data_IF_211184432807
#
_entry.id   IF_211184432807
#
_cell.length_a   1.000
_cell.length_b   1.000
_cell.length_c   1.000
_cell.angle_alpha   90.00
_cell.angle_beta   90.00
_cell.angle_gamma   90.00
#
_symmetry.space_group_name_H-M   'P 1'
#
loop_
_entity.id
_entity.type
_entity.pdbx_description
1 polymer ?
#
# COMPACT_ATOMS: atom_id res chain seq x y z
N UNK A 1 -29.83 -2.59 -34.54
CA UNK A 1 -28.93 -3.42 -33.74
C UNK A 1 -27.30 -2.20 -33.88
N UNK A 2 -27.35 -0.91 -32.79
CA UNK A 2 -26.38 -0.29 -32.52
C UNK A 2 -25.00 -1.30 -32.04
N UNK A 3 -23.65 -1.20 -33.16
CA UNK A 3 -22.69 -1.77 -32.40
C UNK A 3 -22.25 -1.04 -30.99
N UNK A 4 -22.48 -1.94 -30.30
CA UNK A 4 -21.73 -2.04 -28.78
C UNK A 4 -20.19 -2.19 -29.34
N UNK A 5 -19.10 -1.59 -29.66
CA UNK A 5 -17.96 -1.90 -29.55
C UNK A 5 -17.61 -1.19 -28.61
N UNK A 6 -17.72 -2.50 -27.61
CA UNK A 6 -16.62 -2.15 -26.29
C UNK A 6 -15.13 -1.16 -26.53
N UNK A 7 -14.52 -0.49 -26.11
CA UNK A 7 -13.50 -0.11 -25.96
C UNK A 7 -12.27 -1.29 -25.93
N UNK A 8 -11.47 -1.34 -27.12
CA UNK A 8 -10.84 -2.20 -27.51
C UNK A 8 -10.08 -2.31 -26.04
N UNK A 9 -9.28 -3.30 -25.44
CA UNK A 9 -8.56 -2.69 -24.12
C UNK A 9 -7.21 -2.80 -25.11
N UNK A 10 -6.49 -1.20 -24.81
CA UNK A 10 -5.14 -0.75 -25.43
C UNK A 10 -4.14 -1.76 -24.86
N UNK A 11 -3.21 -2.06 -25.44
CA UNK A 11 -2.73 -3.07 -25.46
C UNK A 11 -1.64 -3.13 -23.74
N UNK A 12 -1.57 -3.97 -23.17
CA UNK A 12 -1.32 -3.72 -21.76
C UNK A 12 0.35 -3.77 -21.43
N UNK A 13 1.40 -3.69 -22.86
CA UNK A 13 2.33 -3.75 -22.99
C UNK A 13 2.68 -2.76 -22.97
N UNK A 14 2.22 -1.76 -24.05
CA UNK A 14 2.28 -0.08 -24.19
C UNK A 14 2.53 0.27 -22.56
N UNK A 15 1.08 0.31 -21.47
CA UNK A 15 1.58 1.04 -20.17
C UNK A 15 2.43 0.31 -19.39
N UNK A 16 3.06 -1.02 -19.33
CA UNK A 16 3.95 -1.33 -18.67
C UNK A 16 5.36 -0.91 -19.29
N UNK A 17 5.43 -0.16 -21.03
CA UNK A 17 6.73 0.08 -21.36
C UNK A 17 6.89 1.42 -20.96
N UNK A 18 5.57 2.64 -20.80
CA UNK A 18 5.40 3.90 -20.38
C UNK A 18 5.83 3.61 -18.34
N UNK A 19 5.19 2.79 -17.92
CA UNK A 19 5.74 2.78 -16.53
C UNK A 19 7.21 2.37 -16.05
N UNK A 20 7.44 1.59 -17.11
CA UNK A 20 9.22 1.18 -16.88
C UNK A 20 9.67 2.72 -17.15
N UNK A 21 9.58 2.80 -18.50
CA UNK A 21 10.21 4.40 -19.37
C UNK A 21 10.15 5.33 -17.90
N UNK A 22 9.16 5.77 -17.46
CA UNK A 22 9.13 6.49 -16.34
C UNK A 22 9.60 6.29 -14.98
N UNK A 23 9.41 4.54 -14.41
CA UNK A 23 10.25 4.86 -13.35
C UNK A 23 11.47 4.61 -13.22
N UNK A 24 12.30 4.21 -14.24
CA UNK A 24 14.00 4.12 -14.31
C UNK A 24 14.24 5.39 -13.70
N UNK A 25 14.07 6.32 -14.71
CA UNK A 25 14.61 7.85 -14.30
C UNK A 25 14.12 8.42 -13.21
N UNK A 26 12.80 8.39 -12.79
CA UNK A 26 12.47 8.37 -11.07
C UNK A 26 13.53 7.84 -10.16
N UNK A 27 13.83 6.58 -10.24
CA UNK A 27 14.33 5.82 -9.59
C UNK A 27 16.03 6.57 -9.30
N UNK A 28 16.75 7.07 -10.86
CA UNK A 28 18.26 7.65 -10.93
C UNK A 28 17.82 8.85 -10.20
N UNK A 29 16.85 10.03 -10.16
CA UNK A 29 16.46 11.00 -9.49
C UNK A 29 16.84 10.84 -8.39
N UNK A 30 16.02 9.68 -7.83
CA UNK A 30 15.89 9.82 -6.35
C UNK A 30 17.30 9.01 -5.59
N UNK A 31 18.14 8.81 -6.32
CA UNK A 31 19.42 8.39 -5.81
C UNK A 31 20.28 9.47 -5.82
N UNK A 32 19.68 10.73 -6.73
CA UNK A 32 20.80 11.84 -6.70
C UNK A 32 19.80 13.17 -6.00
N UNK A 33 18.75 12.17 -5.30
CA UNK A 33 18.41 13.47 -3.87
C UNK A 33 18.52 13.06 -3.02
N UNK A 34 18.95 13.78 -2.20
CA UNK A 34 19.61 13.48 -0.43
C UNK A 34 20.10 14.72 0.22
N UNK A 35 20.06 14.55 1.39
CA UNK A 35 20.21 15.82 2.49
C UNK A 35 21.71 16.07 2.15
N UNK A 36 22.64 15.43 1.89
CA UNK A 36 23.74 15.94 0.95
C UNK A 36 23.83 15.66 -0.16
N UNK A 37 24.89 16.69 -1.15
CA UNK A 37 25.12 16.93 -2.43
C UNK A 37 26.18 15.48 -2.89
N UNK A 38 25.48 14.90 -3.64
CA UNK A 38 26.50 13.84 -4.12
C UNK A 38 27.06 14.28 -5.93
N UNK A 39 28.44 14.38 -5.70
CA UNK A 39 29.04 15.11 -6.77
C UNK A 39 28.79 14.26 -7.59
N UNK A 40 28.47 14.17 -8.98
CA UNK A 40 28.14 12.91 -9.82
C UNK A 40 29.60 12.66 -10.40
N UNK A 41 30.61 13.46 -10.59
CA UNK A 41 31.97 13.35 -11.09
C UNK A 41 33.11 12.61 -10.43
N UNK A 42 32.59 12.59 -8.94
CA UNK A 42 33.15 11.37 -8.01
C UNK A 42 32.75 10.55 -7.81
N UNK A 43 31.40 9.98 -7.93
CA UNK A 43 30.55 9.04 -7.79
C UNK A 43 31.58 7.70 -7.65
N UNK A 44 32.40 7.69 -8.68
CA UNK A 44 33.12 6.21 -8.91
C UNK A 44 34.33 6.33 -8.50
N UNK A 45 35.27 7.65 -7.86
CA UNK A 45 36.62 7.86 -7.50
C UNK A 45 36.32 7.85 -5.90
N UNK A 46 35.21 8.27 -5.05
CA UNK A 46 35.20 8.56 -3.72
C UNK A 46 34.55 7.78 -2.91
N UNK A 47 35.21 6.56 -2.22
CA UNK A 47 34.78 5.17 -1.61
C UNK A 47 33.50 6.13 -0.59
N UNK A 48 33.19 6.98 -0.09
CA UNK A 48 32.47 7.97 0.92
C UNK A 48 30.92 7.94 -0.15
N UNK A 49 31.07 8.38 -1.11
CA UNK A 49 30.18 8.26 -2.20
C UNK A 49 29.46 7.62 -2.42
N UNK A 50 30.38 6.14 -2.77
CA UNK A 50 30.26 5.13 -3.02
C UNK A 50 28.42 4.02 -1.51
N UNK A 51 29.78 4.45 -0.67
CA UNK A 51 29.36 4.11 1.03
C UNK A 51 27.79 4.44 1.21
N UNK A 52 27.51 6.07 1.01
CA UNK A 52 26.01 6.47 1.00
C UNK A 52 25.31 6.06 0.03
N UNK A 53 25.88 6.37 -1.20
CA UNK A 53 24.84 5.48 -1.90
C UNK A 53 23.96 3.68 -2.05
N UNK A 54 25.42 3.10 -1.35
CA UNK A 54 24.74 1.51 -0.86
C UNK A 54 24.13 1.49 0.04
N UNK A 55 24.50 2.11 1.12
CA UNK A 55 23.81 2.06 2.68
C UNK A 55 22.63 2.96 2.70
N UNK A 56 22.91 4.09 1.98
CA UNK A 56 21.65 4.67 2.55
C UNK A 56 20.48 4.67 1.32
N UNK A 57 20.99 5.41 0.05
CA UNK A 57 20.02 5.93 -1.12
C UNK A 57 19.58 4.73 -1.98
N UNK A 58 20.44 3.43 -2.10
CA UNK A 58 19.78 2.73 -2.63
C UNK A 58 18.63 1.26 -1.64
N UNK A 59 19.19 1.63 -0.62
CA UNK A 59 17.98 0.88 0.24
C UNK A 59 16.86 1.94 0.17
N UNK A 60 16.61 2.90 0.39
CA UNK A 60 15.73 4.16 0.21
C UNK A 60 15.15 4.07 -0.76
N UNK A 61 15.52 3.71 -1.51
CA UNK A 61 15.01 4.00 -2.97
C UNK A 61 13.92 2.61 -3.45
N UNK A 62 14.65 1.56 -3.13
CA UNK A 62 14.07 0.04 -3.18
C UNK A 62 13.26 0.09 -2.50
N UNK A 63 13.19 0.41 -0.84
CA UNK A 63 12.10 0.43 -0.23
C UNK A 63 10.72 1.07 -0.23
N UNK A 64 11.22 2.09 -1.11
CA UNK A 64 9.80 3.12 -1.36
C UNK A 64 9.24 2.48 -2.84
N UNK A 65 9.86 1.73 -3.39
CA UNK A 65 9.15 1.39 -4.73
C UNK A 65 8.53 0.13 -4.42
N UNK A 66 9.07 -0.94 -3.69
CA UNK A 66 8.50 -2.42 -2.75
C UNK A 66 7.61 -2.21 -2.06
N UNK A 67 7.48 -0.92 -1.38
CA UNK A 67 5.89 -0.21 -0.85
C UNK A 67 5.11 0.23 -1.30
N UNK A 68 5.26 1.10 -2.66
CA UNK A 68 4.61 1.90 -3.55
C UNK A 68 4.05 0.56 -4.30
N UNK A 69 4.49 -0.64 -5.04
CA UNK A 69 3.92 -1.62 -5.01
C UNK A 69 3.39 -2.47 -4.88
N UNK A 70 3.64 -2.95 -2.98
CA UNK A 70 2.93 -4.06 -2.82
C UNK A 70 1.68 -3.34 -1.79
N UNK A 71 1.75 -2.01 -1.15
CA UNK A 71 0.28 -1.43 -0.95
C UNK A 71 -0.35 -1.57 -2.12
N UNK A 72 -0.04 -0.94 -3.18
CA UNK A 72 -1.30 -0.74 -4.73
C UNK A 72 -2.07 -2.23 -4.53
N UNK A 73 -1.16 -3.06 -5.00
CA UNK A 73 -1.10 -4.91 -5.28
C UNK A 73 -2.36 -4.59 -4.07
N UNK A 74 -2.21 -4.76 -2.82
CA UNK A 74 -2.99 -4.73 -1.29
C UNK A 74 -4.22 -4.72 -1.83
N UNK A 75 -4.56 -2.88 -2.02
CA UNK A 75 -5.31 -2.30 -2.15
C UNK A 75 -6.32 -3.31 -3.31
N UNK A 76 -5.82 -3.60 -4.42
CA UNK A 76 -6.50 -4.13 -5.32
C UNK A 76 -7.86 -5.00 -4.97
N UNK A 77 -6.56 -6.05 -4.13
CA UNK A 77 -7.14 -7.07 -3.64
C UNK A 77 -8.21 -7.22 -3.02
N UNK A 78 -7.71 -6.09 -1.44
CA UNK A 78 -9.08 -5.94 -0.87
C UNK A 78 -9.88 -4.80 -1.43
N UNK A 79 -10.14 -4.47 -2.27
CA UNK A 79 -11.60 -4.16 -2.82
C UNK A 79 -11.90 -5.47 -4.07
N UNK A 80 -11.46 -6.49 -4.31
CA UNK A 80 -12.05 -7.17 -5.19
C UNK A 80 -12.95 -8.14 -3.96
N UNK A 81 -12.06 -8.48 -2.58
CA UNK A 81 -12.38 -9.27 -1.46
C UNK A 81 -13.43 -8.69 -1.28
N UNK A 82 -13.78 -7.23 -1.09
CA UNK A 82 -14.72 -6.46 -0.59
C UNK A 82 -16.13 -5.70 -1.18
N UNK A 83 -15.40 -6.37 -2.37
CA UNK A 83 -16.45 -5.88 -3.73
C UNK A 83 -16.76 -4.34 -4.05
N UNK A 84 -15.54 -3.83 -3.42
CA UNK A 84 -15.88 -1.99 -3.26
C UNK A 84 -14.38 -1.62 -3.49
N UNK A 85 -14.80 -0.36 -4.76
CA UNK A 85 -13.19 0.34 -4.84
C UNK A 85 -13.34 1.38 -3.89
N UNK A 86 -13.95 1.75 -3.03
CA UNK A 86 -13.35 2.41 -2.40
C UNK A 86 -12.69 2.16 -0.91
N UNK A 87 -12.40 0.68 -0.85
CA UNK A 87 -11.79 0.10 0.33
C UNK A 87 -10.70 0.35 0.07
N UNK A 88 -9.45 0.07 1.29
CA UNK A 88 -8.13 -0.14 1.06
C UNK A 88 -7.67 -0.56 2.73
N UNK A 89 -6.55 -1.26 2.94
CA UNK A 89 -6.21 -1.51 3.89
C UNK A 89 -6.16 -0.76 5.07
N UNK A 90 -6.09 0.96 4.87
CA UNK A 90 -6.37 1.51 5.81
C UNK A 90 -7.46 2.09 6.05
N UNK A 91 -8.28 2.05 5.21
CA UNK A 91 -9.78 2.24 5.55
C UNK A 91 -10.71 1.00 6.01
N UNK A 92 -9.98 -0.19 6.69
CA UNK A 92 -10.11 -1.46 7.14
C UNK A 92 -10.15 -1.71 8.21
N UNK A 93 -9.68 -0.83 9.01
CA UNK A 93 -8.77 -1.23 10.12
C UNK A 93 -7.65 -2.32 10.34
N UNK A 94 -7.25 -2.70 9.20
CA UNK A 94 -6.09 -3.69 9.03
C UNK A 94 -4.83 -3.08 9.72
N UNK A 95 -4.79 -1.80 9.11
CA UNK A 95 -3.87 -1.08 9.66
C UNK A 95 -2.94 -0.38 10.83
N UNK A 96 -4.21 0.00 11.30
CA UNK A 96 -4.51 0.26 12.75
C UNK A 96 -4.48 -1.20 13.46
N UNK A 97 -5.27 -1.95 13.24
CA UNK A 97 -4.57 -3.75 13.85
C UNK A 97 -3.19 -3.92 14.16
N UNK A 98 -2.79 -3.86 12.91
CA UNK A 98 -1.35 -3.78 12.83
C UNK A 98 -0.77 -3.16 14.04
N UNK A 99 -0.46 -1.73 14.00
CA UNK A 99 -0.24 -1.26 14.92
C UNK A 99 -0.66 -1.33 16.33
N UNK A 100 -1.68 -1.90 16.71
CA UNK A 100 -1.91 -2.61 17.86
C UNK A 100 -1.21 -3.46 18.04
N UNK A 101 -0.86 -4.50 17.67
CA UNK A 101 -0.26 -5.90 17.24
C UNK A 101 1.20 -5.13 18.14
N UNK A 102 2.05 -4.47 16.88
CA UNK A 102 3.18 -3.74 17.25
C UNK A 102 3.23 -2.57 18.11
N UNK A 103 2.39 -1.62 19.05
CA UNK A 103 2.39 -1.77 19.90
C UNK A 103 2.52 -2.41 21.35
N UNK A 104 1.41 -3.37 21.43
CA UNK A 104 1.37 -4.64 22.68
C UNK A 104 2.87 -5.23 22.71
N UNK A 105 3.23 -5.81 21.62
CA UNK A 105 4.63 -6.96 21.60
C UNK A 105 5.96 -5.53 22.05
N UNK A 106 5.39 -4.67 21.73
CA UNK A 106 6.90 -3.34 21.97
C UNK A 106 6.56 -3.11 23.69
N UNK A 107 5.50 -2.34 24.23
CA UNK A 107 4.94 -2.37 25.81
C UNK A 107 5.25 -3.92 26.48
N UNK A 108 5.04 -5.17 26.18
CA UNK A 108 5.37 -6.32 26.64
C UNK A 108 6.47 -7.06 26.00
N UNK A 109 7.43 -6.60 25.42
CA UNK A 109 9.01 -7.08 25.27
C UNK A 109 9.78 -6.05 24.22
N UNK A 110 10.24 -5.19 24.98
CA UNK A 110 10.90 -3.92 23.83
C UNK A 110 11.95 -4.00 23.20
N UNK A 111 12.91 -5.02 24.04
CA UNK A 111 13.94 -5.66 23.12
C UNK A 111 13.31 -6.76 21.93
N UNK A 112 12.56 -7.05 21.89
CA UNK A 112 11.97 -8.05 20.97
C UNK A 112 12.35 -7.90 19.39
N UNK A 113 12.92 -8.83 19.11
CA UNK A 113 13.08 -8.89 17.46
C UNK A 113 12.49 -8.37 16.48
N UNK A 114 12.87 -7.67 15.41
CA UNK A 114 12.10 -7.15 14.29
C UNK A 114 10.84 -7.99 13.57
N UNK A 115 11.16 -9.42 13.98
CA UNK A 115 10.50 -10.32 13.04
C UNK A 115 9.59 -11.03 14.16
N UNK A 116 9.24 -10.53 15.32
CA UNK A 116 8.75 -11.00 16.12
C UNK A 116 7.31 -9.93 16.58
N UNK A 117 8.28 -8.85 16.51
CA UNK A 117 7.71 -7.04 16.03
C UNK A 117 6.38 -7.82 14.58
N UNK A 118 7.07 -8.09 13.96
CA UNK A 118 6.32 -8.32 12.69
C UNK A 118 5.08 -9.66 12.72
N UNK A 119 5.51 -10.42 13.30
CA UNK A 119 4.64 -11.24 13.55
C UNK A 119 3.33 -11.20 14.36
N UNK A 120 3.73 -9.97 15.34
CA UNK A 120 2.31 -9.46 15.87
C UNK A 120 1.32 -8.69 15.50
N UNK A 121 2.41 -7.86 14.96
CA UNK A 121 1.65 -7.09 13.83
C UNK A 121 0.49 -7.84 12.29
N UNK A 122 1.29 -8.22 12.26
CA UNK A 122 0.68 -9.54 11.34
C UNK A 122 -0.68 -10.27 11.50
N UNK A 123 -0.69 -10.65 12.53
CA UNK A 123 -1.61 -11.43 13.13
C UNK A 123 -2.59 -10.44 13.76
N UNK A 124 -2.34 -9.01 14.57
CA UNK A 124 -3.34 -8.15 14.72
C UNK A 124 -4.09 -8.08 13.79
N UNK A 125 -3.58 -7.65 12.43
CA UNK A 125 -3.72 -7.40 11.34
C UNK A 125 -4.44 -8.36 10.36
N UNK A 126 -4.52 -9.88 10.77
CA UNK A 126 -5.39 -10.68 10.40
C UNK A 126 -6.54 -10.68 11.37
N UNK A 127 -6.07 -10.95 12.65
CA UNK A 127 -7.69 -10.67 13.23
C UNK A 127 -8.25 -9.32 13.29
N UNK A 128 -8.04 -8.10 12.61
CA UNK A 128 -8.91 -7.03 12.30
C UNK A 128 -9.15 -7.06 11.39
N UNK A 129 -8.77 -7.43 10.26
CA UNK A 129 -9.00 -7.41 8.81
C UNK A 129 -10.30 -9.07 8.69
N UNK A 130 -10.30 -9.84 9.62
CA UNK A 130 -10.83 -11.00 9.98
C UNK A 130 -11.96 -10.02 10.42
N UNK A 131 -12.48 -9.54 11.66
CA UNK A 131 -13.41 -8.73 12.38
C UNK A 131 -14.25 -7.94 11.03
N UNK A 132 -13.28 -7.00 10.35
CA UNK A 132 -13.73 -6.06 9.75
C UNK A 132 -14.74 -6.82 8.62
N UNK A 133 -13.80 -7.98 7.63
CA UNK A 133 -14.71 -8.77 7.11
C UNK A 133 -16.21 -9.16 7.43
N UNK A 134 -16.45 -9.47 8.24
CA UNK A 134 -17.68 -10.08 9.18
C UNK A 134 -18.66 -9.28 9.18
N UNK A 135 -18.00 -8.22 9.52
CA UNK A 135 -18.97 -6.31 9.83
C UNK A 135 -19.24 -6.46 8.10
N UNK A 136 -18.46 -6.01 7.12
CA UNK A 136 -18.88 -5.98 6.05
C UNK A 136 -20.22 -6.80 5.11
N UNK A 137 -19.97 -7.90 5.83
CA UNK A 137 -20.81 -9.06 4.94
C UNK A 137 -22.25 -8.62 5.45
N UNK A 138 -22.34 -8.16 6.62
CA UNK A 138 -23.86 -7.82 7.19
C UNK A 138 -24.19 -6.20 6.55
N UNK A 139 -23.66 -5.81 5.66
CA UNK A 139 -24.01 -4.52 4.85
C UNK A 139 -24.79 -4.97 3.28
N UNK A 140 -25.78 -4.52 3.51
CA UNK A 140 -26.23 -4.52 1.86
C UNK A 140 -25.13 -4.38 0.72
N UNK A 141 -24.99 -4.78 -0.57
CA UNK A 141 -24.09 -4.50 -1.21
C UNK A 141 -24.76 -3.62 -2.20
N UNK A 142 -25.94 -3.21 -1.84
CA UNK A 142 -26.38 -1.79 -2.80
C UNK A 142 -25.71 -0.74 -1.83
N UNK A 143 -25.51 -0.03 -0.68
CA UNK A 143 -24.92 0.45 0.51
C UNK A 143 -23.18 0.83 0.04
N UNK A 144 -22.94 1.38 -1.21
CA UNK A 144 -21.43 0.94 -1.56
C UNK A 144 -20.76 1.96 -0.38
N UNK A 145 -21.23 3.13 -0.04
CA UNK A 145 -20.94 4.27 0.76
C UNK A 145 -20.52 3.55 2.44
N UNK A 146 -21.72 2.75 2.74
CA UNK A 146 -21.46 2.21 4.15
C UNK A 146 -20.42 1.66 4.33
N UNK A 147 -19.59 0.46 3.45
CA UNK A 147 -18.32 -0.64 3.83
C UNK A 147 -17.67 0.16 4.00
N UNK A 148 -17.05 1.28 3.27
CA UNK A 148 -15.81 2.32 3.60
C UNK A 148 -15.93 3.11 4.77
N UNK A 149 -17.08 3.98 5.40
CA UNK A 149 -17.54 4.28 6.34
C UNK A 149 -17.35 3.15 7.59
N UNK A 150 -18.12 1.92 7.42
CA UNK A 150 -17.75 1.46 8.85
C UNK A 150 -16.63 1.20 9.24
N UNK A 151 -15.78 0.91 7.64
CA UNK A 151 -14.13 0.54 8.23
C UNK A 151 -13.35 1.76 8.76
N UNK A 152 -13.91 2.75 8.73
CA UNK A 152 -13.36 4.16 9.13
C UNK A 152 -13.51 4.46 10.92
N UNK A 153 -14.95 3.95 10.63
CA UNK A 153 -15.21 3.51 12.82
C UNK A 153 -14.56 2.61 12.97
N UNK A 154 -14.51 1.58 12.37
CA UNK A 154 -13.70 0.77 12.89
C UNK A 154 -12.05 1.03 13.18
N UNK A 155 -11.32 1.06 12.21
CA UNK A 155 -10.05 1.89 12.47
C UNK A 155 -9.56 2.43 13.27
N UNK A 156 -10.90 3.60 13.61
CA UNK A 156 -10.78 5.08 14.54
C UNK A 156 -11.24 4.41 15.85
N UNK A 157 -11.99 3.60 15.85
CA UNK A 157 -12.01 2.79 17.15
C UNK A 157 -10.44 2.38 17.76
N UNK A 158 -9.90 1.24 16.94
CA UNK A 158 -8.42 0.68 17.20
C UNK A 158 -7.77 1.85 17.53
N UNK A 159 -7.33 2.75 16.29
CA UNK A 159 -6.74 3.95 16.57
C UNK A 159 -7.03 4.56 18.22
N UNK A 160 -8.24 4.79 18.17
CA UNK A 160 -8.29 5.27 19.85
C UNK A 160 -8.06 4.46 20.60
N UNK A 161 -7.94 3.34 20.94
CA UNK A 161 -7.50 1.94 22.15
C UNK A 161 -5.87 2.11 22.06
N UNK A 162 -5.07 2.62 20.62
CA UNK A 162 -4.03 2.28 20.52
C UNK A 162 -3.55 3.81 21.22
N UNK A 163 -3.69 4.72 20.66
CA UNK A 163 -3.94 5.90 21.59
C UNK A 163 -3.75 6.21 22.80
N UNK A 164 -4.74 5.27 23.50
CA UNK A 164 -5.03 5.48 24.80
C UNK A 164 -3.71 4.19 25.58
N UNK A 165 -4.07 3.25 25.14
CA UNK A 165 -2.71 2.21 25.16
C UNK A 165 -1.20 2.95 25.19
N UNK A 166 -0.84 3.89 24.25
CA UNK A 166 0.27 4.35 24.09
C UNK A 166 0.10 5.99 24.82
N UNK A 167 -0.43 6.57 25.39
CA UNK A 167 -0.26 7.29 26.29
C UNK A 167 0.17 6.73 27.76
N UNK A 168 -0.63 5.58 27.77
CA UNK A 168 -0.27 4.90 29.75
C UNK A 168 0.87 4.33 29.18
N UNK A 169 1.44 3.62 28.21
CA UNK A 169 2.93 2.78 28.37
C UNK A 169 3.91 4.25 27.59
N UNK A 170 3.55 5.54 27.55
CA UNK A 170 5.03 6.51 27.36
C UNK A 170 5.42 6.63 25.96
N UNK A 171 4.59 5.54 24.94
CA UNK A 171 4.50 5.20 23.57
C UNK A 171 4.38 6.54 22.68
N UNK A 172 3.61 7.35 23.28
CA UNK A 172 2.91 8.10 22.09
C UNK A 172 3.72 9.10 21.08
N UNK A 173 5.17 8.97 21.37
CA UNK A 173 6.36 9.43 20.21
C UNK A 173 6.56 8.56 19.37
N UNK A 174 6.22 7.22 19.47
CA UNK A 174 6.84 5.83 19.05
C UNK A 174 5.68 5.73 17.92
N UNK A 175 3.84 5.99 18.39
CA UNK A 175 3.07 5.90 17.43
C UNK A 175 3.08 7.02 16.51
N UNK A 176 3.26 8.20 16.93
CA UNK A 176 3.46 9.38 16.00
C UNK A 176 4.42 8.89 14.53
N UNK A 177 5.29 8.35 15.17
CA UNK A 177 6.18 7.93 13.83
C UNK A 177 5.87 6.63 13.08
N UNK A 178 5.26 5.92 13.93
CA UNK A 178 4.81 4.78 12.78
C UNK A 178 3.18 5.33 11.71
N UNK A 179 2.65 6.42 12.51
CA UNK A 179 1.52 7.31 11.39
C UNK A 179 2.11 7.58 10.43
N UNK A 180 3.40 8.44 10.38
CA UNK A 180 4.04 9.05 9.60
C UNK A 180 4.37 8.93 7.78
N UNK A 181 4.32 7.54 7.88
CA UNK A 181 4.79 6.87 6.92
C UNK A 181 6.50 7.41 6.14
N UNK A 182 7.16 7.35 7.02
CA UNK A 182 8.70 8.07 6.45
C UNK A 182 9.75 7.20 6.19
N UNK A 183 10.41 7.28 5.57
CA UNK A 183 11.40 6.12 4.96
C UNK A 183 12.96 7.04 5.32
N UNK A 184 13.05 8.45 6.06
CA UNK A 184 14.41 8.85 6.14
C UNK A 184 15.21 7.49 7.28
N UNK A 185 14.40 6.97 7.40
CA UNK A 185 15.01 5.90 8.86
C UNK A 185 15.63 4.64 7.94
N UNK A 186 15.60 4.62 6.62
CA UNK A 186 15.67 3.23 5.80
C UNK A 186 17.65 3.06 5.67
N UNK A 187 17.92 2.30 5.82
CA UNK A 187 19.20 1.79 5.65
C UNK A 187 19.30 0.67 5.06
N UNK A 188 20.69 -0.18 5.16
CA UNK A 188 20.75 -1.23 4.87
C UNK A 188 20.71 -2.37 6.09
N UNK A 189 19.95 -3.50 6.26
CA UNK A 189 19.84 -4.23 7.27
C UNK A 189 18.44 -3.83 7.69
N UNK A 190 17.58 -2.49 7.22
CA UNK A 190 16.63 -2.40 7.90
C UNK A 190 15.36 -2.70 7.21
N UNK A 191 15.59 -2.62 5.75
CA UNK A 191 14.22 -2.58 4.36
C UNK A 191 14.08 -3.66 4.06
N UNK A 192 15.03 -4.93 4.31
CA UNK A 192 14.88 -5.67 3.57
C UNK A 192 13.81 -7.36 3.70
N UNK A 193 12.67 -6.41 5.15
CA UNK A 193 11.04 -6.87 4.97
C UNK A 193 10.16 -6.89 4.27
N UNK A 194 10.80 -5.85 3.25
CA UNK A 194 10.13 -5.40 2.18
C UNK A 194 9.95 -6.36 0.86
N UNK A 195 11.28 -6.82 0.65
CA UNK A 195 11.40 -7.86 -0.15
C UNK A 195 10.47 -9.05 -0.10
N UNK A 196 9.49 -9.39 1.17
CA UNK A 196 8.80 -10.38 1.10
C UNK A 196 7.51 -9.54 0.74
N UNK A 197 7.12 -7.95 1.26
CA UNK A 197 6.26 -7.34 0.41
C UNK A 197 5.90 -7.53 -0.53
N UNK A 198 7.23 -7.28 -1.51
CA UNK A 198 7.36 -7.38 -3.15
C UNK A 198 7.12 -8.58 -3.74
N UNK A 199 7.65 -9.97 -2.59
CA UNK A 199 7.58 -11.23 -2.96
C UNK A 199 5.72 -11.57 -2.99
N UNK A 200 5.23 -11.28 -1.95
CA UNK A 200 3.74 -11.11 -1.84
C UNK A 200 2.89 -10.71 -2.82
N UNK A 201 3.09 -9.45 -3.17
CA UNK A 201 2.34 -8.82 -4.53
C UNK A 201 3.06 -9.73 -5.82
N UNK A 202 3.97 -9.99 -6.08
CA UNK A 202 4.41 -10.97 -7.17
C UNK A 202 3.80 -12.38 -7.17
N UNK A 203 3.95 -12.72 -6.09
CA UNK A 203 2.95 -14.41 -5.75
C UNK A 203 1.31 -13.67 -6.11
N UNK A 204 0.85 -12.29 -6.02
CA UNK A 204 -0.75 -12.28 -6.18
C UNK A 204 -0.85 -11.89 -7.94
N UNK A 205 0.08 -11.73 -8.34
CA UNK A 205 -0.11 -11.73 -10.29
C UNK A 205 -0.67 -13.27 -10.81
N UNK A 206 -0.04 -14.35 -10.22
CA UNK A 206 -0.44 -15.77 -10.47
C UNK A 206 -2.04 -16.00 -10.06
N UNK A 207 -2.01 -15.25 -8.54
CA UNK A 207 -3.68 -15.35 -8.73
C UNK A 207 -4.68 -14.57 -8.56
N UNK A 208 -4.31 -13.60 -10.13
CA UNK A 208 -4.92 -12.53 -10.29
C UNK A 208 -6.12 -12.84 -11.05
N UNK A 209 -6.20 -14.02 -11.89
CA UNK A 209 -7.44 -14.41 -12.40
C UNK A 209 -8.58 -14.91 -11.21
N UNK A 210 -8.36 -15.54 -10.50
CA UNK A 210 -8.71 -15.94 -9.14
C UNK A 210 -9.36 -15.16 -8.42
N UNK A 211 -8.96 -14.04 -7.96
CA UNK A 211 -8.79 -12.47 -7.29
C UNK A 211 -9.60 -12.26 -8.51
N UNK A 212 -10.42 -11.67 -9.49
CA UNK A 212 -10.97 -11.64 -10.31
C UNK A 212 -12.20 -11.79 -10.70
N UNK A 213 -12.31 -13.54 -10.72
CA UNK A 213 -13.57 -13.86 -10.53
C UNK A 213 -14.45 -13.94 -8.91
N UNK A 214 -13.10 -14.13 -8.22
CA UNK A 214 -13.68 -13.97 -6.68
C UNK A 214 -14.26 -12.08 -6.71
N UNK A 215 -13.70 -12.01 -6.84
CA UNK A 215 -14.67 -10.35 -7.27
C UNK A 215 -16.46 -10.15 -7.62
N UNK A 216 -16.20 -11.24 -8.58
CA UNK A 216 -17.87 -11.14 -9.20
C UNK A 216 -19.00 -11.86 -7.76
N UNK A 217 -18.17 -12.20 -6.76
CA UNK A 217 -19.39 -12.35 -5.71
C UNK A 217 -18.93 -14.18 -5.41
N UNK A 218 -19.45 -14.68 -4.50
CA UNK A 218 -19.48 -16.31 -3.91
C UNK A 218 -20.18 -17.09 -4.67
N UNK A 219 -21.66 -16.97 -5.33
CA UNK A 219 -22.20 -17.89 -6.21
C UNK A 219 -21.59 -17.96 -7.36
N UNK A 220 -21.42 -16.82 -8.28
CA UNK A 220 -20.56 -16.78 -9.37
C UNK A 220 -19.24 -17.69 -9.10
N UNK A 221 -18.56 -17.29 -8.65
CA UNK A 221 -17.08 -17.82 -8.19
C UNK A 221 -17.30 -19.44 -7.96
N UNK A 222 -18.45 -20.10 -7.66
CA UNK A 222 -18.90 -21.57 -6.92
C UNK A 222 -19.34 -22.00 -8.11
N UNK A 223 -20.06 -20.93 -9.11
CA UNK A 223 -20.37 -21.88 -9.93
C UNK A 223 -19.61 -22.15 -11.24
N UNK A 224 -18.30 -21.42 -11.50
CA UNK A 224 -16.94 -21.56 -11.73
C UNK A 224 -16.46 -22.03 -11.37
N UNK A 225 -16.73 -23.00 -10.33
CA UNK A 225 -15.37 -23.98 -9.93
C UNK A 225 -14.23 -23.62 -9.36
N UNK A 226 -14.62 -22.22 -8.32
CA UNK A 226 -13.57 -21.64 -8.04
C UNK A 226 -13.56 -21.80 -6.52
N UNK A 227 -12.53 -21.77 -5.90
CA UNK A 227 -12.96 -22.63 -4.24
C UNK A 227 -12.49 -20.83 -3.32
N UNK A 228 -13.79 -20.94 -3.27
CA UNK A 228 -13.88 -19.52 -3.05
C UNK A 228 -13.21 -18.67 -1.50
N UNK A 229 -13.60 -19.55 -0.87
CA UNK A 229 -12.96 -19.42 0.43
C UNK A 229 -11.43 -19.45 0.86
N UNK A 230 -10.73 -20.59 -0.26
CA UNK A 230 -8.74 -20.40 0.20
C UNK A 230 -8.88 -18.97 -1.29
N UNK A 231 -9.19 -18.80 -1.36
CA UNK A 231 -8.85 -17.27 -2.24
C UNK A 231 -8.97 -16.33 -1.90
N UNK A 232 -10.33 -16.22 -0.89
CA UNK A 232 -10.75 -15.39 -0.15
C UNK A 232 -9.53 -15.47 1.14
N UNK A 233 -9.39 -16.37 1.71
CA UNK A 233 -8.15 -16.49 2.55
C UNK A 233 -6.25 -15.79 2.19
N UNK A 234 -6.86 -16.70 1.14
CA UNK A 234 -5.19 -15.79 0.58
C UNK A 234 -5.06 -14.78 0.90
N UNK A 235 -6.33 -13.75 0.19
CA UNK A 235 -6.17 -12.26 -0.07
C UNK A 235 -5.95 -12.00 1.04
N UNK A 236 -6.56 -12.13 2.15
CA UNK A 236 -6.93 -11.65 3.77
C UNK A 236 -5.28 -11.98 4.32
N UNK A 237 -4.58 -12.81 4.07
CA UNK A 237 -3.84 -13.04 4.61
C UNK A 237 -2.50 -12.24 3.85
N UNK A 238 -2.48 -12.21 2.77
CA UNK A 238 -1.47 -11.34 1.91
C UNK A 238 -1.91 -9.68 2.11
N UNK A 239 -2.99 -9.42 1.75
CA UNK A 239 -3.22 -7.89 2.50
C UNK A 239 -2.59 -7.47 3.79
N UNK A 240 -2.93 -8.64 4.89
CA UNK A 240 -2.12 -8.33 6.14
C UNK A 240 -1.13 -8.79 6.46
N UNK A 241 -0.43 -9.48 5.63
CA UNK A 241 1.54 -9.93 5.80
C UNK A 241 1.85 -7.84 5.25
N UNK A 242 0.99 -8.05 4.11
CA UNK A 242 2.22 -7.03 2.99
C UNK A 242 1.18 -5.37 4.30
N UNK A 243 0.11 -5.29 4.54
CA UNK A 243 0.37 -3.82 5.69
C UNK A 243 0.97 -3.88 6.73
N UNK A 244 0.84 -5.16 7.86
CA UNK A 244 1.88 -5.39 8.51
C UNK A 244 3.69 -5.34 8.25
N UNK A 245 4.00 -5.37 7.51
CA UNK A 245 5.27 -5.63 6.81
C UNK A 245 5.66 -3.84 6.53
N UNK A 246 5.03 -3.02 5.62
CA UNK A 246 5.37 -1.59 5.25
C UNK A 246 4.88 -0.73 6.64
N UNK A 247 4.15 -1.27 8.23
CA UNK A 247 3.76 -0.52 9.24
C UNK A 247 5.37 -0.68 9.97
N UNK A 248 5.38 -1.98 9.79
CA UNK A 248 6.74 -2.44 11.15
C UNK A 248 7.82 -1.41 10.79
N UNK A 249 7.86 -1.47 8.90
CA UNK A 249 8.83 -0.64 8.05
C UNK A 249 9.31 0.57 8.20
N UNK A 250 7.95 1.18 7.76
CA UNK A 250 8.25 2.51 7.25
C UNK A 250 7.23 3.46 7.95
N UNK A 251 5.99 2.93 8.70
CA UNK A 251 4.97 3.31 8.79
C UNK A 251 3.47 3.09 7.70
N UNK A 252 2.73 3.53 8.94
CA UNK A 252 1.25 3.82 7.72
C UNK A 252 1.26 4.74 6.42
N UNK A 253 0.83 4.34 5.00
CA UNK A 253 0.72 4.78 3.88
C UNK A 253 -0.85 5.16 3.51
N UNK A 254 -1.47 6.48 3.80
CA UNK A 254 -2.88 6.14 3.45
C UNK A 254 -3.39 6.19 1.87
N UNK A 255 -4.33 6.13 1.30
CA UNK A 255 -4.61 6.16 0.03
C UNK A 255 -4.31 5.76 -0.86
N UNK A 256 -2.79 5.29 -0.79
CA UNK A 256 -2.07 4.06 -2.09
C UNK A 256 -2.49 3.03 -2.21
N UNK A 257 -3.72 2.27 -1.83
CA UNK A 257 -4.50 0.89 -2.01
C UNK A 257 -5.78 1.34 -2.76
N UNK A 258 -6.21 2.68 -2.55
CA UNK A 258 -7.43 3.08 -3.08
C UNK A 258 -7.10 3.85 -4.20
N UNK A 259 -6.23 4.88 -4.32
CA UNK A 259 -6.02 5.31 -5.58
C UNK A 259 -5.19 5.00 -6.58
N UNK A 260 -4.30 4.46 -6.70
CA UNK A 260 -3.40 3.53 -7.61
C UNK A 260 -4.59 2.73 -8.16
N UNK A 261 -5.33 2.16 -7.47
CA UNK A 261 -6.03 0.77 -8.60
C UNK A 261 -6.75 1.35 -9.13
N UNK A 262 -7.72 2.76 -8.47
CA UNK A 262 -8.61 2.90 -9.51
C UNK A 262 -8.36 4.28 -10.41
N UNK A 263 -7.14 4.71 -10.36
CA UNK A 263 -6.59 4.99 -11.34
C UNK A 263 -6.57 4.56 -12.37
N UNK A 264 -5.77 3.07 -12.59
CA UNK A 264 -5.55 2.33 -12.94
C UNK A 264 -6.48 1.19 -13.98
N UNK A 265 -7.25 1.36 -13.52
CA UNK A 265 -8.96 0.97 -13.63
C UNK A 265 -9.89 1.53 -14.63
N UNK A 266 -9.30 2.65 -14.78
CA UNK A 266 -9.93 3.97 -15.27
C UNK A 266 -9.48 3.84 -16.73
N UNK A 267 -7.94 3.25 -16.56
CA UNK A 267 -7.50 3.58 -17.83
C UNK A 267 -7.09 2.10 -18.91
N UNK A 268 -7.20 1.07 -17.92
CA UNK A 268 -7.03 -0.06 -18.38
C UNK A 268 -8.20 -1.45 -18.42
N UNK A 269 -9.51 -0.38 -17.37
CA UNK A 269 -10.41 -1.81 -17.26
C UNK A 269 -10.20 -2.48 -16.18
N UNK A 270 -10.81 -3.42 -15.88
CA UNK A 270 -10.89 -4.33 -14.26
C UNK A 270 -10.07 -5.60 -14.48
N UNK A 271 -9.54 -5.98 -16.00
CA UNK A 271 -9.12 -6.99 -16.07
C UNK A 271 -7.76 -7.71 -15.15
N UNK A 272 -7.62 -7.81 -14.23
CA UNK A 272 -6.67 -7.69 -13.09
C UNK A 272 -5.51 -8.27 -13.79
N UNK A 273 -5.37 -9.43 -14.45
CA UNK A 273 -4.04 -9.83 -14.87
C UNK A 273 -3.51 -9.33 -16.12
N UNK A 274 -4.34 -8.17 -16.49
CA UNK A 274 -3.53 -7.31 -17.11
C UNK A 274 -2.99 -5.86 -16.75
N UNK A 275 -4.22 -5.61 -15.55
CA UNK A 275 -3.65 -4.38 -14.81
C UNK A 275 -2.85 -4.01 -13.64
N UNK A 276 -2.24 -5.45 -13.42
CA UNK A 276 -1.88 -5.86 -11.50
C UNK A 276 -0.21 -5.13 -11.64
N UNK A 277 0.91 -5.59 -12.81
CA UNK A 277 1.58 -4.82 -13.26
C UNK A 277 1.77 -3.52 -13.18
N UNK A 278 0.93 -3.19 -14.00
CA UNK A 278 0.95 -1.42 -14.33
C UNK A 278 0.28 -0.68 -12.75
N UNK A 279 -0.42 -1.49 -11.95
CA UNK A 279 -0.70 -1.04 -10.45
C UNK A 279 0.10 -0.94 -9.56
N UNK A 280 1.44 -2.05 -9.67
CA UNK A 280 2.30 -2.02 -9.15
C UNK A 280 3.35 -1.08 -9.23
N UNK A 281 3.49 -0.81 -10.79
CA UNK A 281 3.87 0.18 -11.19
C UNK A 281 4.17 1.68 -10.81
N UNK A 282 2.44 1.84 -10.93
CA UNK A 282 2.39 3.04 -10.84
C UNK A 282 2.11 3.50 -9.10
N UNK A 283 1.91 2.25 -8.38
CA UNK A 283 2.06 2.83 -7.05
C UNK A 283 3.44 2.70 -6.70
N UNK A 284 4.50 2.02 -6.89
CA UNK A 284 6.11 2.25 -7.03
C UNK A 284 6.25 3.86 -7.56
N UNK A 285 5.79 4.34 -8.38
CA UNK A 285 6.29 5.31 -9.36
C UNK A 285 5.43 6.49 -8.48
N UNK A 286 4.56 6.14 -8.07
CA UNK A 286 3.58 8.18 -7.11
C UNK A 286 4.04 7.94 -6.07
N UNK A 287 4.60 6.91 -5.30
CA UNK A 287 5.01 7.31 -4.33
C UNK A 287 6.56 7.57 -3.96
N UNK A 288 7.14 6.96 -5.42
CA UNK A 288 9.05 7.49 -5.44
C UNK A 288 8.66 9.27 -5.63
N UNK A 289 7.78 9.66 -6.40
CA UNK A 289 7.02 11.23 -6.44
C UNK A 289 7.20 11.92 -5.51
N UNK A 290 5.95 11.65 -4.70
CA UNK A 290 6.01 11.76 -3.31
C UNK A 290 7.28 11.50 -2.29
N UNK A 291 8.00 10.65 -2.20
CA UNK A 291 9.67 10.51 -1.83
C UNK A 291 10.24 11.75 -1.76
N UNK A 292 10.56 11.75 -3.15
CA UNK A 292 11.36 12.68 -3.70
C UNK A 292 10.64 14.55 -3.44
N UNK A 293 9.80 14.51 -3.95
CA UNK A 293 8.62 15.76 -3.30
C UNK A 293 9.44 16.12 -1.94
N UNK A 294 8.91 15.02 -1.01
CA UNK A 294 9.11 15.05 0.35
C UNK A 294 10.47 15.72 0.85
N UNK A 295 11.20 15.47 -0.21
CA UNK A 295 12.83 15.91 0.03
C UNK A 295 13.30 17.32 -0.13
N UNK A 296 13.04 17.59 -0.89
CA UNK A 296 12.95 18.85 -1.92
C UNK A 296 11.95 20.13 -1.72
N UNK A 297 11.29 19.79 -1.43
CA UNK A 297 9.75 20.95 -0.86
C UNK A 297 10.92 21.62 -0.02
N UNK A 298 11.09 21.14 1.38
CA UNK A 298 11.80 21.38 2.83
C UNK A 298 13.03 22.05 2.81
N UNK A 299 14.17 21.56 1.83
CA UNK A 299 15.61 20.99 2.06
C UNK A 299 15.93 22.37 3.17
N UNK A 300 16.79 22.13 4.14
CA UNK A 300 17.23 20.15 4.73
C UNK A 300 16.28 19.57 5.24
N UNK A 301 15.27 19.89 5.43
CA UNK A 301 14.55 18.87 6.28
C UNK A 301 13.16 18.20 5.00
N UNK A 302 13.02 17.25 5.74
CA UNK A 302 12.37 16.31 5.06
C UNK A 302 11.05 16.39 5.60
N UNK A 303 10.17 16.03 4.49
CA UNK A 303 8.74 15.38 4.67
C UNK A 303 8.28 14.20 4.18
N UNK A 304 7.20 13.53 5.73
CA UNK A 304 7.13 12.42 5.42
C UNK A 304 6.72 12.12 4.08
N UNK A 305 6.71 11.19 3.22
CA UNK A 305 6.17 10.15 2.21
C UNK A 305 4.91 10.35 2.14
N UNK A 306 4.68 9.43 3.45
CA UNK A 306 3.08 9.45 3.94
C UNK A 306 2.34 10.50 4.01
N UNK A 307 2.73 11.89 4.30
CA UNK A 307 1.65 13.37 4.56
C UNK A 307 1.97 13.31 3.07
N UNK A 308 2.96 14.06 2.01
CA UNK A 308 2.91 14.24 0.93
C UNK A 308 1.46 13.17 -0.11
N UNK A 309 1.66 11.86 0.04
CA UNK A 309 0.93 11.39 -0.59
C UNK A 309 -0.71 10.79 -0.45
N UNK A 310 -0.57 11.39 1.20
CA UNK A 310 -2.13 11.46 2.04
C UNK A 310 -2.78 13.02 1.31
N UNK A 311 -1.87 14.07 1.47
CA UNK A 311 -2.66 15.27 0.83
C UNK A 311 -2.98 14.69 -0.75
N UNK A 312 -2.14 14.17 -1.69
CA UNK A 312 -2.28 14.39 -2.78
C UNK A 312 -3.60 13.39 -3.07
N UNK A 313 -3.36 11.87 -2.55
CA UNK A 313 -4.42 10.91 -2.43
C UNK A 313 -5.78 11.15 -2.01
N UNK A 314 -6.08 12.05 -1.19
CA UNK A 314 -6.90 12.62 -0.48
C UNK A 314 -7.79 13.52 -1.83
N UNK A 315 -6.88 14.54 -2.45
CA UNK A 315 -7.50 15.39 -3.42
C UNK A 315 -8.31 14.81 -4.64
N UNK A 316 -7.08 13.16 -4.75
CA UNK A 316 -7.50 12.77 -6.41
C UNK A 316 -8.61 11.77 -5.94
N UNK A 317 -8.92 11.11 -4.31
CA UNK A 317 -10.10 10.85 -4.35
C UNK A 317 -11.37 11.60 -3.87
N UNK A 318 -11.27 12.35 -3.50
CA UNK A 318 -12.33 14.00 -3.79
C UNK A 318 -12.75 13.58 -4.89
N UNK A 319 -12.11 13.97 -5.99
CA UNK A 319 -12.16 14.29 -8.07
C UNK A 319 -12.89 12.83 -7.92
N UNK A 320 -11.88 11.48 -7.96
CA UNK A 320 -12.74 10.01 -8.19
C UNK A 320 -14.42 10.52 -7.45
N UNK A 321 -14.63 10.93 -6.35
CA UNK A 321 -16.24 10.79 -5.82
C UNK A 321 -17.02 11.55 -6.60
N UNK A 322 -16.60 12.68 -6.53
CA UNK A 322 -17.48 14.15 -7.11
C UNK A 322 -17.59 13.48 -8.91
N UNK A 323 -16.58 13.35 -9.24
CA UNK A 323 -16.71 13.07 -10.95
C UNK A 323 -17.80 11.99 -11.34
N UNK A 324 -18.59 11.31 -10.18
CA UNK A 324 -19.49 10.23 -10.87
C UNK A 324 -20.13 10.66 -10.64
N UNK A 325 -20.89 11.56 -10.35
CA UNK A 325 -21.87 12.81 -10.49
C UNK A 325 -22.41 13.49 -11.43
N UNK A 326 -21.15 13.34 -12.58
CA UNK A 326 -21.62 14.20 -13.55
C UNK A 326 -21.99 13.50 -15.01
N UNK A 327 -22.37 12.34 -14.48
CA UNK A 327 -22.28 11.33 -15.92
C UNK A 327 -23.74 9.90 -15.63
N UNK A 328 -24.36 10.32 -14.65
CA UNK A 328 -25.79 10.10 -14.10
C UNK A 328 -26.73 10.62 -14.61
#
# INVERSE_FOLDING_TARGET
VADLAAPQPRAPRRWLLLAAALLVPLALVSLLVGAGPLPLGSLLSDPQALQVLAVSRIPRTAAVLLTGAAMAVAGVIMQLLVRNKFVEPGTTGTSEAAMLGLLAVTLMAPGAPILVKMLAAAGAALAGTGVFMLLARRIPPHQVLLIPLSGLVYGGLLMAVATFIAIEGGLLQYLGVWMSGEFSGILAGRYELLWLAGGLALLSYFAADQFTIAGLGRDVSLNLGLRYGQVLGFGIVTVSLVSSLVIVTVGMLPFIGLVVPNLVSRLMGDNLRESLPVVAAAGAGLLLVCDILGRVLRYPYEIPAGTVFGIFGAAVFLYLLLGRRAGG
#
